data_IF_429825294465
#
_entry.id   IF_429825294465
#
_cell.length_a   1.000
_cell.length_b   1.000
_cell.length_c   1.000
_cell.angle_alpha   90.00
_cell.angle_beta   90.00
_cell.angle_gamma   90.00
#
_symmetry.space_group_name_H-M   'P 1'
#
loop_
_entity.id
_entity.type
_entity.pdbx_description
1 polymer ?
#
# COMPACT_ATOMS: atom_id res chain seq x y z
N UNK A 1 24.79 44.47 -21.20
CA UNK A 1 24.92 43.38 -19.98
C UNK A 1 23.13 42.54 -20.75
N UNK A 2 22.29 43.38 -21.06
CA UNK A 2 21.13 42.65 -21.68
C UNK A 2 21.18 41.38 -22.33
N UNK A 3 22.29 42.32 -23.24
CA UNK A 3 22.55 40.67 -24.06
C UNK A 3 22.78 39.16 -23.51
N UNK A 4 23.98 39.55 -22.61
CA UNK A 4 23.96 38.32 -22.03
C UNK A 4 23.01 37.72 -21.08
N UNK A 5 22.38 38.19 -20.66
CA UNK A 5 20.95 37.55 -19.50
C UNK A 5 20.01 37.03 -20.67
N UNK A 6 20.18 37.46 -22.19
CA UNK A 6 19.14 37.13 -22.77
C UNK A 6 19.74 35.35 -23.61
N UNK A 7 20.83 35.58 -23.55
CA UNK A 7 21.89 34.39 -24.20
C UNK A 7 21.88 33.21 -23.08
N UNK A 8 21.82 33.67 -21.93
CA UNK A 8 21.67 32.62 -20.83
C UNK A 8 20.14 32.27 -20.62
N UNK A 9 18.72 32.78 -20.78
CA UNK A 9 18.00 32.52 -20.66
C UNK A 9 17.52 31.34 -22.18
N UNK A 10 18.08 31.86 -23.57
CA UNK A 10 18.09 30.99 -24.85
C UNK A 10 19.18 28.84 -24.37
N UNK A 11 19.49 29.34 -23.62
CA UNK A 11 20.18 28.34 -23.80
C UNK A 11 19.77 26.93 -22.60
N UNK A 12 18.35 27.41 -21.89
CA UNK A 12 17.90 26.53 -21.12
C UNK A 12 16.83 26.08 -22.23
N UNK A 13 17.10 25.26 -22.91
CA UNK A 13 16.11 24.37 -23.70
C UNK A 13 14.53 24.18 -23.10
N UNK A 14 14.10 24.78 -23.34
CA UNK A 14 12.57 25.48 -23.26
C UNK A 14 12.14 24.19 -23.78
N UNK A 15 11.57 22.90 -22.16
CA UNK A 15 10.47 22.50 -22.23
C UNK A 15 9.34 23.57 -21.30
N UNK A 16 9.05 24.35 -22.22
CA UNK A 16 7.75 25.42 -21.66
C UNK A 16 6.77 24.70 -22.58
N UNK A 17 5.52 23.70 -22.10
CA UNK A 17 4.77 22.90 -22.48
C UNK A 17 3.81 23.86 -21.66
N UNK A 18 2.84 24.64 -22.38
CA UNK A 18 1.50 25.33 -21.58
C UNK A 18 0.98 24.14 -21.52
N UNK A 19 0.86 23.85 -20.16
CA UNK A 19 -0.32 22.63 -19.46
C UNK A 19 -1.77 23.65 -18.77
N UNK A 20 -2.54 23.33 -18.97
CA UNK A 20 -3.92 23.72 -17.76
C UNK A 20 -3.42 22.46 -17.04
N UNK A 21 -2.96 23.09 -15.88
CA UNK A 21 -3.42 22.25 -14.39
C UNK A 21 -4.94 22.20 -14.28
N UNK A 22 -5.06 20.56 -15.01
CA UNK A 22 -6.79 19.95 -14.40
C UNK A 22 -6.10 18.90 -13.44
N UNK A 23 -7.09 19.45 -11.99
CA UNK A 23 -6.73 18.41 -10.98
C UNK A 23 -7.14 16.88 -11.79
N UNK A 24 -6.09 16.11 -11.64
CA UNK A 24 -6.29 15.04 -12.26
C UNK A 24 -7.58 13.32 -11.70
N UNK A 25 -8.48 14.09 -11.98
CA UNK A 25 -9.66 13.11 -11.62
C UNK A 25 -9.16 11.57 -11.99
N UNK A 26 -8.28 11.31 -11.25
CA UNK A 26 -8.13 10.24 -11.29
C UNK A 26 -8.67 8.83 -10.77
N UNK A 27 -10.71 8.90 -11.25
CA UNK A 27 -11.61 8.44 -10.98
C UNK A 27 -11.82 6.91 -12.11
N UNK A 28 -10.85 7.42 -13.08
CA UNK A 28 -10.20 6.52 -14.43
C UNK A 28 -9.36 6.88 -14.39
N UNK A 29 -8.01 5.69 -14.21
CA UNK A 29 -6.82 5.35 -14.46
C UNK A 29 -7.14 4.46 -15.78
N UNK A 30 -7.59 4.95 -16.61
CA UNK A 30 -7.02 4.30 -17.78
C UNK A 30 -6.84 4.91 -19.25
N UNK A 31 -6.49 6.14 -18.43
CA UNK A 31 -5.18 7.13 -19.80
C UNK A 31 -3.79 6.93 -19.99
N UNK A 32 -3.38 6.42 -20.97
CA UNK A 32 -1.61 6.46 -20.85
C UNK A 32 -0.83 7.05 -20.35
N UNK A 33 -0.84 6.89 -19.58
CA UNK A 33 0.51 8.19 -19.03
C UNK A 33 1.47 8.56 -19.52
N UNK A 34 1.46 10.30 -19.94
CA UNK A 34 2.04 10.87 -20.91
C UNK A 34 3.76 11.07 -20.10
N UNK A 35 4.89 10.89 -20.25
CA UNK A 35 5.54 11.79 -19.59
C UNK A 35 6.36 12.33 -20.05
N UNK A 36 6.46 13.83 -19.49
CA UNK A 36 6.47 15.03 -20.22
C UNK A 36 8.39 15.16 -19.78
N UNK A 37 8.55 14.40 -18.58
CA UNK A 37 9.92 14.24 -18.93
C UNK A 37 10.55 12.68 -18.54
N UNK A 38 11.09 12.63 -19.83
CA UNK A 38 11.67 11.26 -20.56
C UNK A 38 12.86 10.68 -19.75
N UNK A 39 12.77 10.26 -18.76
CA UNK A 39 14.05 10.05 -17.63
C UNK A 39 15.24 8.99 -18.53
N UNK A 40 14.78 8.53 -19.52
CA UNK A 40 14.96 7.11 -20.02
C UNK A 40 16.15 8.25 -21.03
N UNK A 41 16.13 9.59 -21.68
CA UNK A 41 16.89 10.02 -22.13
C UNK A 41 18.23 10.56 -21.24
N UNK A 42 18.07 10.06 -20.09
CA UNK A 42 19.32 10.34 -19.17
C UNK A 42 20.62 9.44 -19.08
N UNK A 43 19.96 7.73 -19.56
CA UNK A 43 20.70 6.88 -19.67
C UNK A 43 21.09 6.25 -17.99
N UNK A 44 20.04 6.42 -17.00
CA UNK A 44 19.98 5.93 -15.82
C UNK A 44 20.22 4.68 -15.49
N UNK A 45 19.94 4.05 -16.38
CA UNK A 45 19.81 2.85 -16.90
C UNK A 45 21.38 1.86 -16.87
N UNK A 46 21.49 0.81 -16.76
CA UNK A 46 22.62 0.20 -16.58
C UNK A 46 22.35 -0.32 -17.67
N UNK A 47 23.35 -0.25 -19.13
CA UNK A 47 23.25 -1.29 -19.76
C UNK A 47 24.01 -3.35 -19.84
N UNK A 48 22.99 -3.89 -19.37
CA UNK A 48 22.88 -4.93 -19.06
C UNK A 48 21.88 -5.78 -18.88
N UNK A 49 20.68 -5.29 -19.10
CA UNK A 49 19.76 -5.63 -18.83
C UNK A 49 19.32 -5.80 -16.90
N UNK A 50 18.40 -7.01 -16.53
CA UNK A 50 18.32 -7.26 -14.87
C UNK A 50 19.12 -7.54 -14.09
N UNK A 51 20.41 -7.53 -14.95
CA UNK A 51 21.21 -8.63 -14.07
C UNK A 51 22.28 -7.91 -13.85
N UNK A 52 22.07 -6.45 -14.18
CA UNK A 52 23.31 -5.31 -14.02
C UNK A 52 22.91 -4.23 -13.04
N UNK A 53 23.66 -4.19 -11.67
CA UNK A 53 23.53 -3.17 -10.63
C UNK A 53 22.92 -1.63 -10.81
N UNK A 54 22.02 -1.48 -11.05
CA UNK A 54 21.51 -0.19 -11.13
C UNK A 54 21.76 0.56 -9.89
N UNK A 55 22.89 2.01 -10.16
CA UNK A 55 22.78 2.63 -8.57
C UNK A 55 21.35 3.79 -8.66
N UNK A 56 21.11 4.06 -7.28
CA UNK A 56 20.43 4.49 -6.74
C UNK A 56 20.72 6.21 -6.83
N UNK A 57 19.66 6.83 -7.67
CA UNK A 57 19.61 8.52 -7.75
C UNK A 57 18.69 8.79 -6.86
N UNK A 58 19.31 10.27 -6.20
CA UNK A 58 17.67 11.30 -5.90
C UNK A 58 17.72 12.50 -6.79
N UNK A 59 16.44 12.53 -7.60
CA UNK A 59 16.06 13.68 -8.02
C UNK A 59 15.10 15.00 -7.47
N UNK A 60 15.66 16.31 -7.16
CA UNK A 60 15.01 17.17 -6.46
C UNK A 60 14.48 17.90 -7.06
N UNK A 61 13.31 18.05 -7.30
CA UNK A 61 12.75 19.14 -8.09
C UNK A 61 11.94 20.20 -7.12
N UNK A 62 11.76 21.03 -8.28
CA UNK A 62 11.27 22.44 -7.21
C UNK A 62 10.48 23.48 -8.44
N UNK A 63 9.25 24.02 -8.20
CA UNK A 63 8.69 24.70 -9.02
C UNK A 63 9.15 26.13 -9.19
N UNK A 64 9.11 26.81 -10.01
CA UNK A 64 9.80 28.21 -10.62
C UNK A 64 8.10 28.86 -11.70
N UNK A 65 7.68 29.71 -10.84
CA UNK A 65 6.77 30.47 -11.19
C UNK A 65 7.51 32.12 -11.61
N UNK A 66 7.44 32.40 -12.65
CA UNK A 66 7.38 33.47 -13.63
C UNK A 66 6.24 34.37 -13.52
N UNK A 67 5.98 35.65 -12.71
CA UNK A 67 4.91 36.42 -13.09
C UNK A 67 5.55 37.89 -13.80
N UNK A 68 4.24 38.32 -15.14
CA UNK A 68 5.21 38.90 -16.34
C UNK A 68 3.80 40.17 -16.10
N UNK A 69 4.12 41.00 -14.17
CA UNK A 69 3.94 42.02 -13.96
C UNK A 69 4.20 43.19 -15.12
N UNK A 70 3.26 43.92 -15.20
CA UNK A 70 3.38 45.09 -15.83
C UNK A 70 3.57 46.10 -15.28
N UNK A 71 3.33 46.34 -14.24
CA UNK A 71 3.81 48.03 -13.26
C UNK A 71 5.16 47.80 -12.72
N UNK A 72 5.61 46.15 -11.88
CA UNK A 72 6.89 46.35 -11.80
C UNK A 72 7.73 45.77 -12.26
N UNK A 73 7.61 44.73 -13.36
CA UNK A 73 8.37 43.69 -13.54
C UNK A 73 8.23 42.05 -13.99
N UNK A 74 9.15 41.62 -14.51
CA UNK A 74 8.95 40.41 -14.31
C UNK A 74 9.38 39.60 -12.49
N UNK A 75 9.07 39.27 -12.12
CA UNK A 75 9.12 38.49 -11.04
C UNK A 75 9.26 36.75 -10.81
N UNK A 76 10.27 36.24 -10.38
CA UNK A 76 10.45 34.97 -10.22
C UNK A 76 10.38 34.25 -8.81
N UNK A 77 9.32 33.92 -8.55
CA UNK A 77 8.98 33.19 -7.59
C UNK A 77 9.07 31.87 -7.43
N UNK A 78 10.32 30.98 -6.52
CA UNK A 78 10.27 29.77 -6.45
C UNK A 78 9.63 29.05 -5.26
N UNK A 79 9.19 27.90 -5.58
CA UNK A 79 8.40 27.37 -3.95
C UNK A 79 9.54 26.62 -3.04
N UNK A 80 8.79 27.26 -1.77
CA UNK A 80 9.88 26.75 -0.63
C UNK A 80 10.09 25.58 -0.70
N UNK A 81 8.99 24.25 -1.05
CA UNK A 81 8.98 22.97 -0.66
C UNK A 81 9.97 22.54 -1.88
N UNK A 82 11.38 21.72 -1.69
CA UNK A 82 11.59 21.02 -2.92
C UNK A 82 11.18 19.10 -2.35
N UNK A 83 10.75 18.94 -3.37
CA UNK A 83 10.22 17.64 -3.53
C UNK A 83 11.31 16.54 -4.03
N UNK A 84 11.46 15.31 -3.61
CA UNK A 84 12.21 14.40 -3.73
C UNK A 84 11.80 13.63 -3.83
N UNK A 85 12.81 12.15 -5.30
CA UNK A 85 12.61 10.97 -5.53
C UNK A 85 13.63 10.36 -6.20
N UNK A 86 13.36 9.14 -5.45
CA UNK A 86 14.41 8.26 -5.42
C UNK A 86 14.29 7.50 -7.13
N UNK A 87 15.47 7.47 -7.82
CA UNK A 87 15.56 6.48 -8.85
C UNK A 87 15.87 5.38 -8.82
N UNK A 88 15.34 3.91 -8.47
CA UNK A 88 15.90 2.46 -8.34
C UNK A 88 15.40 1.98 -9.14
N UNK A 89 15.52 0.22 -9.09
CA UNK A 89 15.67 -0.85 -9.53
C UNK A 89 14.24 -0.81 -9.43
N UNK A 90 13.61 -1.76 -10.50
CA UNK A 90 12.35 -2.70 -9.88
C UNK A 90 12.13 -3.43 -9.00
N UNK A 91 13.35 -3.98 -8.68
CA UNK A 91 13.45 -4.96 -7.83
C UNK A 91 14.04 -4.16 -6.35
N UNK A 92 14.28 -3.13 -6.75
CA UNK A 92 14.50 -2.18 -4.99
C UNK A 92 12.84 -1.72 -4.79
N UNK A 93 12.19 -0.81 -6.01
CA UNK A 93 11.08 -0.75 -5.95
C UNK A 93 9.89 -1.65 -5.10
N UNK A 94 10.26 -3.27 -6.03
CA UNK A 94 9.13 -4.14 -5.24
C UNK A 94 9.72 -4.56 -4.15
N UNK A 95 10.84 -4.75 -3.65
CA UNK A 95 11.44 -4.44 -1.95
C UNK A 95 10.82 -3.71 -1.30
N UNK A 96 10.84 -2.52 -1.32
CA UNK A 96 10.15 -1.80 -0.86
C UNK A 96 8.51 -1.61 -0.67
N UNK A 97 7.95 -2.35 -1.57
CA UNK A 97 6.31 -2.31 -1.92
C UNK A 97 6.33 -3.27 -0.95
N UNK A 98 6.87 -4.41 -1.32
CA UNK A 98 6.80 -5.93 0.09
C UNK A 98 7.04 -5.79 1.60
N UNK A 99 7.84 -4.46 1.73
CA UNK A 99 8.38 -4.17 3.03
C UNK A 99 6.66 -3.45 3.89
N UNK A 100 5.97 -2.83 2.56
CA UNK A 100 5.34 -2.07 3.14
C UNK A 100 4.03 -3.13 3.14
N UNK A 101 3.57 -4.05 2.16
CA UNK A 101 2.63 -5.38 2.33
C UNK A 101 2.93 -5.96 3.65
N UNK A 102 4.23 -6.37 3.86
CA UNK A 102 4.26 -6.76 5.28
C UNK A 102 3.84 -6.47 6.34
N UNK A 103 3.77 -5.23 6.69
CA UNK A 103 3.43 -3.84 7.72
C UNK A 103 2.04 -4.28 7.95
N UNK A 104 0.79 -4.13 6.57
CA UNK A 104 -0.34 -4.05 5.99
C UNK A 104 -0.80 -5.65 6.33
N UNK A 105 -0.34 -6.34 6.24
CA UNK A 105 -0.76 -7.99 6.76
C UNK A 105 -0.93 -7.87 8.07
N UNK A 106 0.47 -7.78 9.18
CA UNK A 106 0.66 -7.75 9.96
C UNK A 106 -0.95 -7.05 10.82
N UNK A 107 -1.15 -5.42 10.07
CA UNK A 107 -2.04 -4.74 10.84
C UNK A 107 -3.56 -5.44 10.41
N UNK A 108 -3.52 -6.21 9.65
CA UNK A 108 -4.86 -6.96 9.29
C UNK A 108 -5.31 -8.71 10.08
N UNK A 109 -3.55 -8.84 10.08
CA UNK A 109 -3.61 -10.48 11.04
C UNK A 109 -4.69 -9.79 12.34
N UNK A 110 -3.71 -8.35 13.07
CA UNK A 110 -4.38 -8.05 14.34
C UNK A 110 -5.91 -7.51 14.46
N UNK A 111 -6.16 -7.21 13.19
CA UNK A 111 -7.61 -6.53 13.31
C UNK A 111 -8.35 -7.60 13.34
N UNK A 112 -8.22 -8.98 12.47
CA UNK A 112 -9.01 -10.23 12.30
C UNK A 112 -9.14 -10.59 13.71
N UNK A 113 -7.80 -10.75 14.33
CA UNK A 113 -7.38 -11.19 16.08
C UNK A 113 -9.01 -10.53 16.82
N UNK A 114 -8.85 -9.29 16.56
CA UNK A 114 -9.72 -8.50 17.80
C UNK A 114 -11.23 -8.86 17.01
N UNK A 115 -11.65 -9.32 15.99
CA UNK A 115 -12.76 -9.41 15.03
C UNK A 115 -13.18 -10.97 15.46
N UNK A 116 -12.26 -11.90 15.89
CA UNK A 116 -12.65 -13.33 16.39
C UNK A 116 -12.68 -13.13 18.14
N UNK A 117 -12.26 -12.39 18.62
CA UNK A 117 -12.83 -12.06 20.48
C UNK A 117 -14.18 -11.21 19.99
N UNK A 118 -14.41 -10.48 19.64
CA UNK A 118 -16.01 -10.17 19.39
C UNK A 118 -16.84 -11.34 19.07
N UNK A 119 -16.60 -12.21 18.00
CA UNK A 119 -17.17 -13.94 17.39
C UNK A 119 -17.32 -14.29 18.94
N UNK A 120 -16.23 -15.09 19.16
CA UNK A 120 -16.26 -15.58 20.66
C UNK A 120 -17.19 -15.09 21.81
N UNK A 121 -17.19 -13.79 21.96
CA UNK A 121 -17.55 -13.19 23.08
C UNK A 121 -19.37 -13.26 22.62
N UNK A 122 -19.91 -12.94 21.27
CA UNK A 122 -21.35 -13.03 20.60
C UNK A 122 -21.65 -15.27 21.03
N UNK A 123 -20.47 -15.47 20.69
CA UNK A 123 -21.16 -17.10 21.04
C UNK A 123 -21.25 -17.22 22.80
N UNK A 124 -21.15 -16.69 23.88
CA UNK A 124 -21.15 -16.06 25.00
C UNK A 124 -22.78 -15.94 24.91
N UNK A 125 -22.76 -15.04 24.11
CA UNK A 125 -24.46 -14.55 24.39
C UNK A 125 -25.32 -15.77 23.97
N UNK A 126 -25.02 -16.75 22.97
CA UNK A 126 -25.38 -17.67 22.46
C UNK A 126 -25.83 -18.98 23.48
N UNK A 127 -24.76 -18.70 24.63
CA UNK A 127 -24.74 -20.01 25.42
C UNK A 127 -26.04 -19.39 26.39
N UNK A 128 -25.72 -18.31 26.52
CA UNK A 128 -27.02 -17.49 27.37
C UNK A 128 -28.23 -17.78 27.02
N UNK A 129 -28.24 -17.29 26.18
CA UNK A 129 -30.07 -17.55 25.29
C UNK A 129 -30.19 -18.83 24.95
N UNK A 130 -28.98 -19.30 25.56
CA UNK A 130 -29.46 -21.29 25.39
C UNK A 130 -30.34 -21.81 26.43
N UNK A 131 -30.14 -20.90 27.54
CA UNK A 131 -30.61 -21.36 28.91
C UNK A 131 -31.59 -21.81 29.15
N UNK A 132 -32.39 -22.71 29.70
CA UNK A 132 -33.62 -22.81 29.90
C UNK A 132 -34.48 -21.83 30.60
N UNK A 133 -34.12 -21.01 31.65
CA UNK A 133 -34.69 -20.07 32.45
C UNK A 133 -33.92 -18.72 32.16
N UNK A 134 -34.09 -17.90 31.21
CA UNK A 134 -33.24 -16.73 30.12
C UNK A 134 -34.42 -16.04 31.62
N UNK A 135 -33.78 -14.82 31.99
CA UNK A 135 -34.47 -13.53 32.64
C UNK A 135 -34.46 -12.62 32.04
N UNK A 136 -35.40 -11.82 32.27
CA UNK A 136 -35.27 -10.23 31.49
C UNK A 136 -34.12 -9.66 31.79
N UNK A 137 -33.46 -9.68 33.16
CA UNK A 137 -32.41 -8.98 33.63
C UNK A 137 -30.68 -9.41 33.00
N UNK A 138 -31.35 -10.95 32.37
CA UNK A 138 -29.87 -11.11 31.45
C UNK A 138 -30.01 -10.40 30.19
N UNK A 139 -30.81 -9.84 29.74
CA UNK A 139 -31.25 -9.47 28.49
C UNK A 139 -30.13 -7.79 28.32
N UNK A 140 -30.63 -7.07 29.19
CA UNK A 140 -29.03 -6.24 29.33
C UNK A 140 -27.87 -6.31 29.31
N UNK A 141 -26.91 -7.20 29.74
CA UNK A 141 -25.81 -7.67 29.70
C UNK A 141 -25.46 -7.68 28.31
N UNK A 142 -26.10 -8.78 27.78
CA UNK A 142 -26.04 -8.50 26.19
C UNK A 142 -26.48 -7.59 25.45
N UNK A 143 -26.95 -7.03 25.76
CA UNK A 143 -27.40 -5.51 24.83
C UNK A 143 -26.15 -4.62 24.77
N UNK A 144 -25.76 -4.65 26.13
CA UNK A 144 -24.63 -3.92 26.35
C UNK A 144 -23.06 -4.79 25.24
N UNK A 145 -23.00 -5.74 25.42
CA UNK A 145 -21.92 -6.53 24.89
C UNK A 145 -21.91 -6.56 22.56
N UNK A 146 -23.62 -6.38 22.73
CA UNK A 146 -23.63 -6.18 21.24
C UNK A 146 -23.13 -4.74 21.37
N UNK A 147 -23.35 -3.43 21.95
CA UNK A 147 -22.89 -2.15 21.35
C UNK A 147 -21.22 -2.14 21.60
N UNK A 148 -20.32 -3.09 22.54
CA UNK A 148 -18.96 -3.08 22.35
C UNK A 148 -18.67 -3.90 21.46
N UNK A 149 -19.46 -5.33 20.81
CA UNK A 149 -19.07 -5.04 19.48
C UNK A 149 -19.33 -4.45 18.23
N UNK A 150 -19.87 -3.56 18.29
CA UNK A 150 -20.71 -2.43 17.39
C UNK A 150 -19.33 -1.66 17.25
N UNK A 151 -19.08 -0.77 18.41
CA UNK A 151 -17.92 -0.16 18.27
C UNK A 151 -16.45 -0.84 17.78
N UNK A 152 -16.32 -2.43 17.67
CA UNK A 152 -15.51 -2.98 17.56
C UNK A 152 -15.24 -2.80 16.22
N UNK A 153 -16.27 -3.26 15.38
CA UNK A 153 -16.65 -3.15 14.18
C UNK A 153 -16.28 -2.13 13.30
N UNK A 154 -16.80 -0.99 14.17
CA UNK A 154 -16.49 0.42 13.49
C UNK A 154 -15.20 0.36 13.30
N UNK A 155 -14.27 0.17 14.40
CA UNK A 155 -12.98 0.70 14.98
C UNK A 155 -12.24 -0.16 13.53
N UNK A 156 -12.33 -1.40 13.11
CA UNK A 156 -11.49 -2.62 12.45
C UNK A 156 -12.00 -1.84 10.61
N UNK A 157 -13.53 -1.43 10.18
CA UNK A 157 -13.77 -1.11 9.10
C UNK A 157 -12.82 -0.24 8.96
N UNK A 158 -12.75 1.02 10.34
CA UNK A 158 -11.52 2.24 10.16
C UNK A 158 -10.33 1.34 9.41
N UNK A 159 -9.55 0.51 10.65
CA UNK A 159 -8.53 0.01 10.04
C UNK A 159 -8.08 -0.59 9.02
N UNK A 160 -9.07 -1.30 7.65
CA UNK A 160 -9.51 -1.87 6.85
C UNK A 160 -9.60 -0.83 6.01
N UNK A 161 -9.72 -0.09 6.05
CA UNK A 161 -10.48 1.24 4.88
C UNK A 161 -8.62 1.81 4.69
N UNK A 162 -8.36 2.11 5.83
CA UNK A 162 -6.46 2.09 5.69
C UNK A 162 -5.70 1.48 4.89
N UNK A 163 -5.91 0.43 5.21
CA UNK A 163 -5.32 -1.28 4.25
C UNK A 163 -5.56 -1.09 3.27
N UNK A 164 -7.09 -0.57 2.47
CA UNK A 164 -7.52 -0.47 1.62
C UNK A 164 -6.86 0.73 0.83
N UNK A 165 -6.48 2.00 1.38
CA UNK A 165 -5.96 3.15 0.81
C UNK A 165 -4.63 3.03 0.42
N UNK A 166 -3.61 2.35 1.17
CA UNK A 166 -2.14 1.46 0.87
C UNK A 166 -2.18 1.03 -0.20
N UNK A 167 -3.35 -0.08 -0.49
CA UNK A 167 -3.15 -0.93 -1.78
C UNK A 167 -3.68 0.01 -2.75
N UNK A 168 -4.67 0.90 -2.68
CA UNK A 168 -4.80 1.76 -3.85
C UNK A 168 -3.46 2.75 -4.27
N UNK A 169 -3.04 3.07 -3.16
CA UNK A 169 -1.36 3.92 -3.42
C UNK A 169 -0.90 3.14 -4.05
N UNK A 170 -0.18 1.56 -3.78
CA UNK A 170 0.88 0.75 -4.21
C UNK A 170 0.46 0.13 -5.61
N UNK A 171 -1.02 0.40 -6.13
CA UNK A 171 -1.64 -0.15 -7.41
C UNK A 171 -1.11 0.94 -8.10
N UNK A 172 -1.42 2.43 -8.10
CA UNK A 172 -0.90 3.68 -8.75
C UNK A 172 0.56 3.62 -9.20
N UNK A 173 1.60 3.07 -7.51
CA UNK A 173 3.08 3.15 -8.14
C UNK A 173 3.26 1.97 -8.98
N UNK A 174 2.50 0.77 -9.05
CA UNK A 174 2.54 -0.36 -10.27
C UNK A 174 2.49 0.10 -11.32
N UNK A 175 1.85 1.22 -11.68
CA UNK A 175 1.10 1.59 -12.72
C UNK A 175 1.68 3.01 -12.96
N UNK A 176 2.25 3.61 -12.53
CA UNK A 176 3.01 4.44 -12.96
C UNK A 176 4.54 4.42 -13.14
N UNK A 177 5.07 3.87 -12.50
CA UNK A 177 6.63 2.91 -12.75
C UNK A 177 6.45 1.77 -13.97
N UNK A 178 4.87 1.56 -14.50
CA UNK A 178 5.35 0.91 -15.48
C UNK A 178 5.44 -0.87 -15.22
N UNK A 179 5.79 -1.43 -13.96
CA UNK A 179 5.77 -2.64 -13.13
C UNK A 179 4.95 -3.71 -14.34
N UNK A 180 5.57 -5.05 -14.21
CA UNK A 180 4.82 -5.82 -15.12
C UNK A 180 2.56 -6.01 -14.70
N UNK A 181 2.20 -6.15 -15.85
CA UNK A 181 0.75 -6.11 -16.07
C UNK A 181 0.22 -7.03 -15.25
N UNK A 182 1.20 -8.34 -14.82
CA UNK A 182 0.66 -9.29 -14.43
C UNK A 182 0.27 -9.52 -12.42
N UNK A 183 1.12 -8.99 -12.63
CA UNK A 183 1.75 -8.35 -11.02
C UNK A 183 0.70 -7.65 -10.46
N UNK A 184 0.60 -6.19 -11.41
CA UNK A 184 -0.47 -5.40 -11.16
C UNK A 184 -2.21 -5.80 -10.82
N UNK A 185 -2.45 -6.73 -12.25
CA UNK A 185 -3.40 -7.53 -12.00
C UNK A 185 -3.56 -8.72 -11.01
N UNK A 186 -2.50 -9.19 -10.24
CA UNK A 186 -2.55 -10.39 -9.43
C UNK A 186 -2.58 -9.21 -8.21
N UNK A 187 -2.25 -8.12 -7.48
CA UNK A 187 -2.58 -7.45 -6.37
C UNK A 187 -3.53 -6.92 -6.58
N UNK A 188 -4.44 -6.37 -7.52
CA UNK A 188 -5.85 -6.10 -7.70
C UNK A 188 -6.96 -6.97 -7.35
N UNK A 189 -6.88 -8.04 -8.03
CA UNK A 189 -8.02 -9.52 -8.08
C UNK A 189 -7.86 -9.54 -6.86
N UNK A 190 -6.84 -10.03 -6.08
CA UNK A 190 -6.52 -10.98 -5.12
C UNK A 190 -6.45 -10.19 -3.89
N UNK A 191 -6.52 -9.00 -3.58
CA UNK A 191 -6.21 -8.04 -2.33
C UNK A 191 -6.86 -7.18 -2.48
N UNK A 192 -6.56 -6.56 -3.29
CA UNK A 192 -7.57 -4.86 -3.49
C UNK A 192 -9.34 -4.74 -3.43
N UNK A 193 -9.54 -5.30 -4.89
CA UNK A 193 -10.77 -6.02 -4.86
C UNK A 193 -11.61 -6.81 -3.88
N UNK A 194 -11.35 -7.82 -3.23
CA UNK A 194 -11.72 -8.14 -2.20
C UNK A 194 -11.48 -7.67 -0.96
N UNK A 195 -10.28 -6.63 -0.37
CA UNK A 195 -11.05 -5.45 0.57
C UNK A 195 -11.41 -4.54 0.98
N UNK A 196 -11.69 -4.22 -0.87
CA UNK A 196 -12.79 -3.17 -0.94
C UNK A 196 -14.51 -3.93 -0.55
N UNK A 197 -14.52 -5.18 -1.71
CA UNK A 197 -15.66 -5.93 -1.26
C UNK A 197 -15.95 -5.72 0.33
N UNK A 198 -15.01 -5.99 1.14
CA UNK A 198 -14.94 -6.49 2.73
C UNK A 198 -15.82 -5.15 3.05
N UNK A 199 -15.15 -4.01 2.85
CA UNK A 199 -15.18 -2.82 3.70
C UNK A 199 -16.79 -1.95 3.27
N UNK A 200 -17.05 -2.42 2.13
CA UNK A 200 -18.53 -2.07 1.27
C UNK A 200 -19.49 -3.24 1.65
N UNK A 201 -19.28 -4.13 2.05
CA UNK A 201 -20.52 -5.18 1.62
C UNK A 201 -20.60 -5.89 3.53
N UNK A 202 -18.96 -6.82 3.51
CA UNK A 202 -19.14 -7.80 4.67
C UNK A 202 -19.21 -6.93 6.11
N UNK A 203 -18.17 -5.73 6.37
CA UNK A 203 -18.37 -5.05 7.65
C UNK A 203 -20.46 -4.68 7.96
N UNK A 204 -20.22 -3.83 6.72
CA UNK A 204 -22.05 -3.35 6.83
C UNK A 204 -22.82 -4.54 7.43
N UNK A 205 -22.76 -5.14 6.29
CA UNK A 205 -23.87 -6.09 6.45
C UNK A 205 -23.41 -6.96 7.91
N UNK A 206 -22.61 -7.19 8.67
CA UNK A 206 -22.12 -7.61 10.06
C UNK A 206 -22.71 -6.98 10.70
N UNK A 207 -22.13 -5.39 11.05
CA UNK A 207 -22.75 -4.13 12.28
C UNK A 207 -24.54 -4.22 11.76
N UNK A 208 -25.03 -4.39 10.30
CA UNK A 208 -26.55 -4.56 10.30
C UNK A 208 -27.37 -5.75 11.16
N UNK A 209 -26.63 -6.74 11.47
CA UNK A 209 -27.08 -8.21 11.71
C UNK A 209 -26.55 -8.10 13.20
N UNK A 210 -25.55 -6.97 13.79
CA UNK A 210 -25.72 -7.16 15.14
C UNK A 210 -26.59 -5.98 15.72
N UNK A 211 -26.65 -5.21 15.07
CA UNK A 211 -28.19 -4.19 15.36
C UNK A 211 -29.57 -4.67 15.44
N UNK A 212 -29.64 -5.49 14.34
CA UNK A 212 -30.94 -6.29 14.32
C UNK A 212 -30.83 -7.40 15.73
N UNK A 213 -29.63 -8.13 15.98
CA UNK A 213 -29.97 -8.57 17.55
C UNK A 213 -29.97 -7.66 18.29
N UNK A 214 -29.18 -6.66 18.74
CA UNK A 214 -29.32 -5.85 19.73
C UNK A 214 -31.15 -5.34 19.81
N UNK A 215 -31.46 -4.86 18.51
CA UNK A 215 -32.88 -4.21 19.16
C UNK A 215 -33.93 -5.35 18.85
N UNK A 216 -34.09 -6.69 18.67
CA UNK A 216 -34.04 -8.34 19.40
C UNK A 216 -34.03 -8.36 20.62
N UNK A 217 -33.40 -8.18 20.79
CA UNK A 217 -32.80 -8.04 22.71
C UNK A 217 -33.89 -7.14 23.28
N UNK A 218 -33.95 -5.84 22.63
CA UNK A 218 -34.55 -4.65 23.63
C UNK A 218 -36.04 -4.36 23.07
N UNK A 219 -36.60 -5.24 22.50
CA UNK A 219 -37.97 -5.12 22.15
C UNK A 219 -38.99 -5.28 22.91
N UNK A 220 -39.35 -4.34 24.01
CA UNK A 220 -40.65 -4.51 25.12
C UNK A 220 -41.57 -4.56 25.01
N UNK A 221 -42.01 -4.50 23.73
CA UNK A 221 -43.41 -4.86 22.93
C UNK A 221 -43.75 -6.30 22.62
N UNK A 222 -42.73 -7.20 22.78
CA UNK A 222 -43.07 -8.72 22.80
C UNK A 222 -42.93 -9.14 24.21
N UNK A 223 -43.81 -10.48 24.44
CA UNK A 223 -43.13 -11.18 25.32
C UNK A 223 -41.82 -11.63 25.74
N UNK A 224 -41.39 -12.36 27.13
CA UNK A 224 -39.75 -12.49 27.20
C UNK A 224 -39.86 -13.79 26.34
N UNK A 225 -40.86 -14.95 25.61
CA UNK A 225 -40.49 -16.07 25.29
C UNK A 225 -40.53 -15.39 23.35
N UNK A 226 -41.20 -14.65 23.45
CA UNK A 226 -41.39 -14.47 21.91
C UNK A 226 -39.96 -13.22 21.33
N UNK A 227 -39.37 -12.58 22.57
CA UNK A 227 -37.94 -11.89 22.56
C UNK A 227 -36.59 -12.24 22.23
N UNK A 228 -37.22 -13.62 23.26
CA UNK A 228 -35.60 -14.50 23.11
C UNK A 228 -35.80 -15.57 22.12
N UNK A 229 -36.63 -15.93 21.23
CA UNK A 229 -36.94 -16.86 20.31
C UNK A 229 -36.30 -15.14 19.40
N UNK A 230 -36.89 -14.42 18.98
CA UNK A 230 -36.27 -13.23 17.50
C UNK A 230 -35.17 -13.29 18.32
N UNK A 231 -34.53 -12.96 19.19
CA UNK A 231 -33.23 -12.59 19.66
C UNK A 231 -32.72 -13.90 19.30
N UNK A 232 -32.61 -15.23 19.34
CA UNK A 232 -31.93 -16.72 19.00
C UNK A 232 -31.63 -16.54 17.26
N UNK A 233 -32.67 -16.51 16.52
CA UNK A 233 -32.50 -16.07 15.36
C UNK A 233 -31.55 -14.85 14.73
N UNK A 234 -31.87 -14.14 15.49
CA UNK A 234 -31.33 -12.47 14.52
C UNK A 234 -29.66 -12.92 15.72
N UNK A 235 -29.48 -13.44 16.51
CA UNK A 235 -28.25 -13.85 16.82
C UNK A 235 -27.10 -15.35 15.79
N UNK A 236 -28.20 -16.19 15.45
CA UNK A 236 -27.89 -16.87 13.99
C UNK A 236 -27.39 -16.47 13.15
N UNK A 237 -28.20 -15.47 12.52
CA UNK A 237 -27.49 -14.39 11.74
C UNK A 237 -26.56 -14.26 11.74
N UNK A 238 -26.17 -13.04 12.83
CA UNK A 238 -25.08 -12.44 13.35
C UNK A 238 -23.61 -13.12 13.08
N UNK A 239 -23.60 -14.04 13.77
CA UNK A 239 -23.12 -15.36 13.94
C UNK A 239 -22.78 -15.77 12.51
N UNK A 240 -23.40 -15.91 11.44
CA UNK A 240 -22.66 -16.05 9.81
C UNK A 240 -22.76 -15.42 9.13
N UNK A 241 -23.19 -13.72 9.60
CA UNK A 241 -22.49 -12.83 8.79
C UNK A 241 -20.96 -12.58 9.16
N UNK A 242 -20.57 -12.91 11.15
CA UNK A 242 -19.30 -12.55 11.24
C UNK A 242 -18.68 -13.73 10.57
N UNK A 243 -18.82 -14.80 10.36
CA UNK A 243 -18.27 -15.62 9.71
C UNK A 243 -17.18 -15.48 8.56
N UNK A 244 -18.57 -15.00 7.68
CA UNK A 244 -18.62 -14.42 5.79
C UNK A 244 -17.55 -13.47 5.93
N UNK A 245 -17.64 -12.54 7.50
CA UNK A 245 -16.33 -11.24 7.60
C UNK A 245 -14.85 -12.24 7.57
N UNK A 246 -14.55 -12.89 8.38
CA UNK A 246 -13.49 -13.73 8.90
C UNK A 246 -13.07 -14.69 7.58
N UNK A 247 -13.69 -15.55 6.98
CA UNK A 247 -13.42 -15.76 6.13
C UNK A 247 -12.89 -14.87 4.82
N UNK A 248 -13.92 -13.93 4.31
CA UNK A 248 -12.93 -13.27 3.11
C UNK A 248 -11.77 -12.45 4.03
N UNK A 249 -11.79 -11.92 5.26
CA UNK A 249 -10.58 -11.78 5.42
C UNK A 249 -9.25 -12.78 5.32
N UNK A 250 -9.32 -13.78 5.58
CA UNK A 250 -8.61 -14.81 5.58
C UNK A 250 -8.15 -15.47 4.36
N UNK A 251 -9.38 -15.31 2.96
CA UNK A 251 -8.63 -15.30 2.12
C UNK A 251 -7.90 -14.38 1.17
N UNK A 252 -8.18 -13.05 1.63
CA UNK A 252 -7.34 -11.72 1.48
C UNK A 252 -6.06 -12.16 2.47
N UNK A 253 -5.87 -12.56 3.75
CA UNK A 253 -4.64 -13.17 4.42
C UNK A 253 -3.26 -13.73 3.35
N UNK A 254 -4.24 -15.30 3.16
CA UNK A 254 -3.86 -16.08 2.45
C UNK A 254 -2.97 -15.46 1.11
N UNK A 255 -3.72 -14.43 0.33
CA UNK A 255 -3.32 -13.92 -0.65
C UNK A 255 -2.05 -13.00 -1.15
N UNK A 256 -2.25 -11.62 0.14
CA UNK A 256 -0.98 -11.59 1.27
C UNK A 256 -0.15 -12.12 1.22
N UNK A 257 -0.02 -13.58 2.00
CA UNK A 257 0.95 -14.28 2.32
C UNK A 257 1.58 -14.93 1.21
N UNK A 258 0.99 -15.37 0.20
CA UNK A 258 1.84 -15.69 -1.08
C UNK A 258 2.86 -15.11 -1.76
N UNK A 259 2.20 -13.53 -1.84
CA UNK A 259 3.23 -12.52 -2.59
C UNK A 259 3.93 -11.89 -1.36
N UNK A 260 4.39 -11.95 -0.39
CA UNK A 260 5.06 -12.03 0.62
C UNK A 260 6.42 -12.94 0.24
N UNK A 261 6.22 -14.11 0.38
CA UNK A 261 6.70 -15.16 -0.14
C UNK A 261 7.85 -14.79 -1.41
N UNK A 262 6.75 -14.79 -2.54
CA UNK A 262 7.58 -14.06 -3.84
C UNK A 262 8.63 -12.85 -3.82
N UNK A 263 8.30 -12.07 -2.89
CA UNK A 263 8.93 -10.93 -2.78
C UNK A 263 9.99 -11.18 -1.95
N UNK A 264 9.98 -11.98 -0.32
CA UNK A 264 11.07 -12.64 -0.01
C UNK A 264 12.18 -13.07 -1.19
N UNK A 265 11.88 -13.79 -1.97
CA UNK A 265 12.69 -14.51 -3.10
C UNK A 265 13.47 -13.29 -3.80
N UNK A 266 12.32 -11.96 -4.16
CA UNK A 266 12.71 -11.24 -4.48
C UNK A 266 14.29 -10.60 -4.20
N UNK A 267 14.07 -9.90 -2.74
CA UNK A 267 14.86 -9.44 -1.94
C UNK A 267 16.22 -10.72 -1.54
N UNK A 268 15.83 -12.43 -1.63
CA UNK A 268 17.00 -12.68 -1.63
C UNK A 268 17.69 -12.94 -2.49
N UNK A 269 16.94 -12.64 -4.05
CA UNK A 269 17.64 -12.23 -4.94
C UNK A 269 18.94 -11.17 -5.12
N UNK A 270 18.09 -10.19 -4.15
CA UNK A 270 18.98 -8.86 -4.24
C UNK A 270 20.82 -9.15 -3.22
N UNK A 271 20.59 -10.00 -2.18
CA UNK A 271 21.51 -10.04 -1.45
C UNK A 271 22.24 -10.86 -2.11
N UNK A 272 22.19 -11.44 -2.90
CA UNK A 272 22.78 -12.63 -3.88
C UNK A 272 23.70 -11.62 -5.35
N UNK A 273 22.75 -10.51 -5.59
CA UNK A 273 23.37 -9.39 -6.75
C UNK A 273 24.24 -8.88 -5.76
N UNK A 274 24.34 -8.72 -4.69
CA UNK A 274 25.19 -7.22 -3.48
C UNK A 274 26.24 -7.83 -3.53
N UNK A 275 26.29 -9.35 -2.96
CA UNK A 275 27.29 -10.14 -2.89
C UNK A 275 28.08 -10.54 -3.79
N UNK A 276 27.46 -10.89 -5.09
CA UNK A 276 27.98 -10.97 -6.55
C UNK A 276 29.00 -9.53 -6.45
N UNK A 277 28.59 -8.29 -6.43
CA UNK A 277 29.35 -7.06 -6.70
C UNK A 277 30.49 -6.66 -6.05
N UNK A 278 30.11 -7.19 -4.51
CA UNK A 278 31.80 -7.19 -3.51
C UNK A 278 32.79 -7.98 -4.39
N UNK A 279 31.94 -9.42 -4.64
CA UNK A 279 33.09 -10.21 -5.40
C UNK A 279 33.65 -9.71 -6.44
N UNK A 280 32.84 -8.79 -7.54
CA UNK A 280 33.44 -8.36 -8.63
C UNK A 280 34.44 -7.15 -8.49
N UNK A 281 34.34 -6.21 -7.43
CA UNK A 281 34.49 -4.91 -6.87
C UNK A 281 36.24 -5.81 -6.56
N UNK A 282 36.20 -6.95 -5.44
CA UNK A 282 37.75 -7.56 -5.24
C UNK A 282 38.34 -7.64 -6.41
N UNK A 283 37.68 -8.45 -7.33
CA UNK A 283 38.61 -9.21 -8.32
C UNK A 283 39.24 -7.84 -9.60
N UNK A 284 37.99 -7.11 -9.54
CA UNK A 284 38.82 -5.89 -10.51
C UNK A 284 40.06 -5.59 -10.15
N UNK A 285 40.01 -5.05 -8.43
CA UNK A 285 40.93 -4.44 -7.61
C UNK A 285 42.04 -5.28 -7.59
N UNK A 286 41.94 -7.06 -7.42
CA UNK A 286 42.93 -7.61 -7.77
C UNK A 286 43.48 -7.28 -9.26
N UNK A 287 42.51 -7.80 -9.84
CA UNK A 287 43.14 -7.16 -11.36
C UNK A 287 44.31 -6.22 -11.99
N UNK A 288 43.67 -5.07 -11.53
CA UNK A 288 43.89 -3.35 -12.01
C UNK A 288 45.38 -3.84 -10.96
N UNK A 289 45.67 -4.52 -9.80
CA UNK A 289 46.66 -4.48 -8.85
C UNK A 289 48.01 -5.19 -9.62
N UNK A 290 47.91 -6.72 -10.28
CA UNK A 290 48.29 -7.84 -10.69
C UNK A 290 48.29 -7.06 -12.15
N UNK A 291 47.87 -6.10 -13.26
CA UNK A 291 48.44 -5.23 -14.24
C UNK A 291 49.63 -4.32 -13.80
N UNK A 292 49.23 -3.58 -12.94
CA UNK A 292 50.29 -2.45 -11.88
C UNK A 292 51.25 -3.25 -12.08
N UNK A 293 51.25 -4.34 -11.15
CA UNK A 293 52.72 -4.99 -10.69
C UNK A 293 53.60 -5.53 -11.84
N UNK A 294 52.23 -6.24 -13.22
CA UNK A 294 53.28 -6.74 -14.19
C UNK A 294 53.84 -5.44 -14.94
N UNK A 295 52.98 -4.36 -15.45
CA UNK A 295 53.51 -2.86 -15.90
C UNK A 295 54.88 -2.95 -15.11
N UNK A 296 54.59 -2.59 -13.92
CA UNK A 296 56.07 -1.61 -12.89
C UNK A 296 57.02 -2.88 -13.20
N UNK A 297 56.79 -4.15 -13.34
CA UNK A 297 57.96 -5.77 -13.66
C UNK A 297 58.48 -4.87 -14.78
N UNK A 298 57.34 -4.91 -15.72
CA UNK A 298 57.71 -4.84 -17.28
C UNK A 298 58.45 -3.37 -17.72
N UNK A 299 58.25 -2.31 -17.07
CA UNK A 299 59.16 -1.13 -17.18
C UNK A 299 60.37 -0.76 -16.49
N UNK A 300 60.64 -1.73 -15.47
CA UNK A 300 61.73 -2.29 -14.72
C UNK A 300 62.72 -3.33 -15.09
N UNK A 301 62.99 -3.91 -16.24
CA UNK A 301 63.99 -5.04 -16.80
C UNK A 301 64.92 -5.41 -16.43
N UNK A 302 65.55 -5.41 -15.35
CA UNK A 302 66.65 -4.89 -14.24
C UNK A 302 67.17 -4.55 -13.23
N UNK A 303 66.89 -5.23 -12.07
CA UNK A 303 67.14 -5.94 -10.96
C UNK A 303 67.34 -7.29 -10.91
#
# INVERSE_FOLDING_TARGET
EELSKSKKLSERKQTVRSFQIQPDTFEKIDEEVQSDFALGKLGLAVPGGSNAYQPRYRMEFWLEALDHDVETGPHLVTSKERYMFFIVSENDLLAEIAREEEKHKLALEQAKGHLLESESRLGLSSLDLSAANVKVEQLGPMIARCDEIDRNLETRLANTNEILEAYTRILREFKLNRVDAERYKRVQDTIHEPLRKITLVEFPATSRAIDSFRKALDNSSLTLDKRVEASRIALAESRSQFKKLLQAIDEVLAAMGTLTDINKLVAMLRTIEEEERKQFDLVQKIHEELVRKTLEDALNPGK
#
